data_IF_728981020343
#
_entry.id   IF_728981020343
#
_cell.length_a   1.000
_cell.length_b   1.000
_cell.length_c   1.000
_cell.angle_alpha   90.00
_cell.angle_beta   90.00
_cell.angle_gamma   90.00
#
_symmetry.space_group_name_H-M   'P 1'
#
loop_
_entity.id
_entity.type
_entity.pdbx_description
1 polymer ?
#
# COMPACT_ATOMS: atom_id res chain seq x y z
N UNK A 1 -25.65 -71.40 5.59
CA UNK A 1 -26.10 -71.03 6.67
C UNK A 1 -26.31 -69.41 7.17
N UNK A 2 -26.84 -69.00 7.02
CA UNK A 2 -26.83 -67.09 6.96
C UNK A 2 -27.22 -67.29 8.54
N UNK A 3 -26.34 -66.08 9.41
CA UNK A 3 -27.09 -65.26 10.79
C UNK A 3 -27.00 -63.76 10.52
N UNK A 4 -27.71 -63.18 10.25
CA UNK A 4 -28.62 -62.31 10.87
C UNK A 4 -28.59 -62.09 12.26
N UNK A 5 -28.45 -60.83 13.25
CA UNK A 5 -28.62 -59.72 13.01
C UNK A 5 -28.64 -58.99 14.26
N UNK A 6 -27.82 -58.16 14.89
CA UNK A 6 -28.25 -56.78 15.49
C UNK A 6 -28.92 -56.69 16.45
N UNK A 7 -28.58 -55.60 17.52
CA UNK A 7 -27.78 -53.96 17.51
C UNK A 7 -27.55 -53.76 19.03
N UNK A 8 -26.59 -52.93 18.32
CA UNK A 8 -25.92 -52.41 20.07
C UNK A 8 -26.42 -50.72 19.49
N UNK A 9 -27.19 -49.75 20.43
CA UNK A 9 -27.65 -48.49 20.51
C UNK A 9 -26.90 -48.33 21.29
N UNK A 10 -27.25 -46.22 21.53
CA UNK A 10 -26.25 -45.09 20.22
C UNK A 10 -25.59 -44.47 21.63
N UNK A 11 -24.24 -43.53 20.99
CA UNK A 11 -23.90 -42.67 21.61
C UNK A 11 -22.39 -41.97 20.60
N UNK A 12 -22.43 -40.73 21.04
CA UNK A 12 -23.26 -39.97 19.90
C UNK A 12 -22.42 -39.10 19.47
N UNK A 13 -22.92 -38.15 18.10
CA UNK A 13 -22.09 -37.13 16.99
C UNK A 13 -21.18 -36.67 17.76
N UNK A 14 -19.78 -36.11 18.02
CA UNK A 14 -19.12 -34.90 18.42
C UNK A 14 -19.47 -34.09 17.01
N UNK A 15 -20.22 -33.03 17.27
CA UNK A 15 -20.07 -31.87 17.07
C UNK A 15 -19.44 -31.36 15.52
N UNK A 16 -20.58 -31.12 14.42
CA UNK A 16 -20.81 -30.59 13.76
C UNK A 16 -19.71 -29.04 13.96
N UNK A 17 -18.23 -29.08 13.57
CA UNK A 17 -17.20 -28.26 13.70
C UNK A 17 -16.90 -27.32 12.34
N UNK A 18 -18.35 -26.67 11.94
CA UNK A 18 -17.62 -25.25 11.97
C UNK A 18 -17.83 -24.43 12.67
N UNK A 19 -17.87 -23.01 12.32
CA UNK A 19 -16.81 -22.85 11.65
C UNK A 19 -15.17 -22.30 12.29
N UNK A 20 -13.84 -22.41 11.95
CA UNK A 20 -13.00 -21.40 12.27
C UNK A 20 -11.86 -21.37 11.29
N UNK A 21 -12.80 -20.81 9.94
CA UNK A 21 -11.92 -20.44 8.89
C UNK A 21 -11.92 -18.83 9.08
N UNK A 22 -12.25 -18.19 10.12
CA UNK A 22 -12.44 -16.53 10.01
C UNK A 22 -11.46 -16.26 11.32
N UNK A 23 -10.31 -17.12 11.77
CA UNK A 23 -9.01 -16.72 12.26
C UNK A 23 -7.52 -16.65 11.76
N UNK A 24 -7.54 -17.04 10.19
CA UNK A 24 -6.18 -16.34 9.88
C UNK A 24 -5.67 -15.58 8.67
N UNK A 25 -6.62 -14.28 9.39
CA UNK A 25 -6.83 -12.81 8.94
C UNK A 25 -5.80 -12.29 8.92
N UNK A 26 -4.81 -12.46 10.67
CA UNK A 26 -4.64 -11.62 10.66
C UNK A 26 -3.01 -11.93 11.39
N UNK A 27 -2.50 -13.12 11.06
CA UNK A 27 -0.68 -12.57 11.22
C UNK A 27 -0.02 -11.69 9.93
N UNK A 28 0.36 -10.48 10.36
CA UNK A 28 0.80 -9.35 9.72
C UNK A 28 1.70 -10.22 8.81
N UNK A 29 1.84 -10.88 7.65
CA UNK A 29 2.98 -10.80 6.86
C UNK A 29 3.75 -9.65 6.67
N UNK A 30 4.97 -9.49 6.37
CA UNK A 30 5.62 -8.04 6.35
C UNK A 30 4.99 -7.57 5.18
N UNK A 31 4.90 -8.13 4.15
CA UNK A 31 3.85 -7.42 2.84
C UNK A 31 2.61 -7.10 3.47
N UNK A 32 1.80 -7.66 3.72
CA UNK A 32 0.57 -6.92 4.89
C UNK A 32 0.50 -5.79 4.99
N UNK A 33 2.20 -5.41 6.01
CA UNK A 33 1.61 -3.61 6.78
C UNK A 33 2.46 -3.27 5.59
N UNK A 34 3.58 -3.76 4.83
CA UNK A 34 3.94 -2.55 3.44
C UNK A 34 2.60 -2.27 3.00
N UNK A 35 1.68 -3.44 2.29
CA UNK A 35 0.51 -2.20 1.59
C UNK A 35 -0.35 -1.61 2.27
N UNK A 36 -0.80 -2.03 3.57
CA UNK A 36 -1.16 -1.41 4.66
C UNK A 36 -0.96 -0.29 5.02
N UNK A 37 0.61 0.19 5.31
CA UNK A 37 0.95 1.54 5.63
C UNK A 37 1.19 1.79 4.71
N UNK A 38 1.34 1.62 3.56
CA UNK A 38 1.99 2.76 1.88
C UNK A 38 0.26 3.15 1.59
N UNK A 39 -1.18 2.03 1.73
CA UNK A 39 -1.94 2.63 1.55
C UNK A 39 -2.28 3.69 2.56
N UNK A 40 -2.38 3.77 3.51
CA UNK A 40 -2.55 5.21 4.47
C UNK A 40 -1.75 6.40 4.30
N UNK A 41 -0.56 6.18 3.86
CA UNK A 41 0.29 7.59 3.77
C UNK A 41 -0.23 8.04 2.54
N UNK A 42 -0.20 7.09 1.64
CA UNK A 42 -0.81 7.98 0.42
C UNK A 42 -2.33 8.53 0.45
N UNK A 43 -3.45 7.67 1.06
CA UNK A 43 -4.65 8.01 1.25
C UNK A 43 -4.72 9.69 2.17
N UNK A 44 -3.64 9.71 3.05
CA UNK A 44 -3.43 10.74 4.10
C UNK A 44 -2.85 12.46 3.31
N UNK A 45 -1.80 11.34 2.61
CA UNK A 45 -1.77 12.76 1.58
C UNK A 45 -2.08 13.53 0.69
N UNK A 46 -2.95 12.21 -0.23
CA UNK A 46 -3.63 12.52 -0.96
C UNK A 46 -5.15 13.95 -0.57
N UNK A 47 -5.16 13.53 0.73
CA UNK A 47 -6.27 13.90 1.03
C UNK A 47 -5.53 15.56 1.47
N UNK A 48 -4.26 15.85 2.16
CA UNK A 48 -4.06 16.86 2.53
C UNK A 48 -3.58 18.13 1.44
N UNK A 49 -3.08 16.91 0.23
CA UNK A 49 -3.21 17.88 -0.88
C UNK A 49 -4.43 18.22 -1.50
N UNK A 50 -5.45 17.87 -1.23
CA UNK A 50 -7.37 18.13 -2.28
C UNK A 50 -7.51 18.81 -1.08
N UNK A 51 -7.27 19.05 0.10
CA UNK A 51 -8.04 20.04 1.12
C UNK A 51 -7.34 21.48 1.33
N UNK A 52 -5.80 21.68 1.13
CA UNK A 52 -4.77 22.24 1.70
C UNK A 52 -3.22 22.39 0.48
N UNK A 53 -4.08 22.40 -0.46
CA UNK A 53 -3.02 22.39 -2.24
C UNK A 53 -1.86 23.63 -1.72
N UNK A 54 -2.59 25.36 -1.54
CA UNK A 54 -1.63 26.00 -1.63
C UNK A 54 -0.81 25.50 0.07
N UNK A 55 -0.95 25.46 0.98
CA UNK A 55 -0.75 25.18 1.91
C UNK A 55 0.65 23.74 1.98
N UNK A 56 0.14 22.99 1.02
CA UNK A 56 1.10 21.84 1.44
C UNK A 56 2.27 22.40 -0.12
N UNK A 57 2.20 22.96 -1.18
CA UNK A 57 3.20 24.14 -2.32
C UNK A 57 4.47 24.98 -1.28
N UNK A 58 3.68 25.94 -0.48
CA UNK A 58 4.42 26.36 0.94
C UNK A 58 5.34 25.54 1.43
N UNK A 59 4.56 24.53 2.34
CA UNK A 59 5.53 23.28 3.16
C UNK A 59 6.51 23.00 2.24
N UNK A 60 6.34 22.42 1.04
CA UNK A 60 7.33 22.20 -0.06
C UNK A 60 8.71 23.11 -0.67
N UNK A 61 8.14 24.27 -0.23
CA UNK A 61 9.25 25.46 -0.77
C UNK A 61 8.89 25.92 -1.82
N UNK A 62 7.70 25.58 -2.56
CA UNK A 62 6.87 26.37 -3.88
C UNK A 62 6.22 27.08 -3.44
N UNK A 63 6.03 27.97 -4.30
CA UNK A 63 5.30 29.40 -4.94
C UNK A 63 3.95 28.89 -5.23
N UNK A 64 2.82 29.01 -4.79
CA UNK A 64 1.11 28.73 -5.24
C UNK A 64 1.30 29.53 -6.67
N UNK A 65 1.01 29.04 -7.52
CA UNK A 65 0.61 29.42 -8.98
C UNK A 65 -0.72 28.31 -9.54
N UNK A 66 -1.63 28.85 -10.43
CA UNK A 66 -2.56 28.17 -10.68
C UNK A 66 -1.96 26.66 -11.71
N UNK A 67 -1.11 26.63 -11.94
CA UNK A 67 -0.11 25.81 -12.87
C UNK A 67 0.41 24.79 -11.58
N UNK A 68 0.55 25.20 -10.88
CA UNK A 68 1.41 24.20 -9.18
C UNK A 68 0.12 23.76 -8.55
N UNK A 69 -0.93 24.52 -8.48
CA UNK A 69 -2.39 23.98 -8.04
C UNK A 69 -2.59 22.51 -8.69
N UNK A 70 -3.02 22.70 -9.89
CA UNK A 70 -2.89 21.73 -10.51
C UNK A 70 -2.34 20.55 -10.95
N UNK A 71 -1.02 20.71 -10.77
CA UNK A 71 -0.11 19.71 -10.42
C UNK A 71 -0.12 18.97 -9.30
N UNK A 72 -0.27 19.83 -8.22
CA UNK A 72 -1.11 19.46 -6.49
C UNK A 72 -2.09 18.61 -7.25
N UNK A 73 -2.80 18.34 -7.42
CA UNK A 73 -4.32 18.01 -7.60
C UNK A 73 -3.67 16.66 -8.33
N UNK A 74 -3.27 16.40 -9.30
CA UNK A 74 -2.64 15.45 -10.37
C UNK A 74 -1.75 14.24 -9.42
N UNK A 75 -1.04 14.99 -7.99
CA UNK A 75 0.05 14.86 -7.61
C UNK A 75 -1.06 13.62 -6.32
N UNK A 76 -2.11 14.24 -5.91
CA UNK A 76 -3.32 14.01 -4.89
C UNK A 76 -3.73 12.75 -5.90
N UNK A 77 -4.24 12.73 -6.78
CA UNK A 77 -5.04 11.43 -7.78
C UNK A 77 -4.25 10.50 -8.03
N UNK A 78 -2.42 10.48 -7.96
CA UNK A 78 -1.52 9.74 -8.14
C UNK A 78 -2.19 9.31 -6.58
N UNK A 79 -1.92 9.51 -5.85
CA UNK A 79 -1.49 9.20 -4.23
C UNK A 79 -2.50 8.12 -4.22
N UNK A 80 -4.03 9.03 -4.07
CA UNK A 80 -5.30 8.21 -4.34
C UNK A 80 -5.67 6.41 -4.90
N UNK A 81 -4.84 6.97 -6.30
CA UNK A 81 -4.87 5.30 -6.95
C UNK A 81 -3.73 4.68 -6.38
N UNK A 82 -2.81 5.07 -6.06
CA UNK A 82 -1.92 3.83 -4.98
C UNK A 82 -2.41 3.29 -3.81
N UNK A 83 -2.97 4.88 -2.88
CA UNK A 83 -3.70 4.21 -1.90
C UNK A 83 -5.30 2.90 -2.24
N UNK A 84 -5.15 3.35 -3.20
CA UNK A 84 -6.38 2.18 -3.68
C UNK A 84 -5.62 0.72 -4.20
N UNK A 85 -4.52 0.90 -4.83
CA UNK A 85 -4.16 -0.30 -5.38
C UNK A 85 -3.61 -0.89 -3.87
N UNK A 86 -2.70 -0.65 -3.16
CA UNK A 86 -2.46 -1.39 -2.19
C UNK A 86 -3.82 -1.58 -1.05
N UNK A 87 -4.73 -0.92 -1.08
CA UNK A 87 -6.21 -1.96 -0.81
C UNK A 87 -6.30 -3.65 -1.67
N UNK A 88 -6.51 -2.91 -2.97
CA UNK A 88 -6.94 -4.26 -3.47
C UNK A 88 -5.86 -5.27 -3.54
N UNK A 89 -4.15 -4.84 -3.50
CA UNK A 89 -3.15 -6.04 -3.34
C UNK A 89 -3.22 -6.57 -1.68
N UNK A 90 -3.62 -5.25 -0.62
CA UNK A 90 -4.09 -6.56 0.86
C UNK A 90 -5.19 -7.83 1.00
N UNK A 91 -6.34 -7.00 0.11
CA UNK A 91 -7.38 -8.14 -0.05
C UNK A 91 -6.85 -8.93 -1.05
N UNK A 92 -6.48 -8.83 -1.72
CA UNK A 92 -6.15 -10.09 -2.63
C UNK A 92 -5.29 -11.43 -1.93
N UNK A 93 -6.24 -12.25 -2.53
CA UNK A 93 -5.98 -13.70 -2.61
C UNK A 93 -5.15 -14.32 -3.64
N UNK A 94 -4.68 -13.31 -4.38
CA UNK A 94 -4.08 -14.27 -5.48
C UNK A 94 -2.53 -13.50 -5.76
N UNK A 95 -1.63 -14.31 -5.22
CA UNK A 95 0.08 -13.76 -5.54
C UNK A 95 0.66 -13.01 -6.37
N UNK A 96 0.01 -13.18 -7.41
CA UNK A 96 0.39 -12.86 -8.84
C UNK A 96 -0.04 -11.03 -8.80
N UNK A 97 -1.34 -10.98 -8.57
CA UNK A 97 -1.93 -9.45 -8.25
C UNK A 97 -0.71 -8.75 -6.97
N UNK A 98 -0.45 -9.52 -6.14
CA UNK A 98 -0.08 -8.41 -4.86
C UNK A 98 1.39 -7.85 -5.70
N UNK A 99 1.60 -9.14 -5.95
CA UNK A 99 3.28 -9.16 -6.97
C UNK A 99 3.21 -7.71 -7.60
N UNK A 100 2.62 -7.75 -8.58
CA UNK A 100 1.86 -6.32 -9.51
C UNK A 100 1.98 -5.32 -8.61
N UNK A 101 1.27 -5.28 -7.52
CA UNK A 101 0.78 -4.27 -6.96
C UNK A 101 1.99 -3.79 -6.62
N UNK A 102 2.67 -4.64 -6.09
CA UNK A 102 4.20 -4.13 -5.27
C UNK A 102 5.06 -3.46 -6.33
N UNK A 103 4.81 -4.20 -7.55
CA UNK A 103 6.20 -3.77 -8.62
C UNK A 103 5.03 -2.13 -9.24
N UNK A 104 3.87 -1.93 -9.24
CA UNK A 104 3.60 -0.43 -9.64
C UNK A 104 3.39 0.40 -8.81
N UNK A 105 3.80 0.17 -7.32
CA UNK A 105 4.05 1.06 -6.24
C UNK A 105 5.56 1.28 -6.60
N UNK A 106 6.71 0.44 -6.61
CA UNK A 106 7.88 0.97 -6.85
C UNK A 106 8.47 1.85 -7.91
N UNK A 107 7.85 1.52 -9.14
CA UNK A 107 7.52 2.31 -10.46
C UNK A 107 7.29 3.79 -9.94
N UNK A 108 6.08 4.09 -9.22
CA UNK A 108 5.27 4.94 -9.36
C UNK A 108 6.25 5.95 -8.01
N UNK A 109 7.02 5.77 -7.52
CA UNK A 109 7.51 5.83 -5.62
C UNK A 109 8.72 6.25 -6.88
N UNK A 110 9.52 5.36 -7.67
CA UNK A 110 10.69 5.99 -8.58
C UNK A 110 10.78 7.37 -9.53
N UNK A 111 8.99 7.50 -9.86
CA UNK A 111 8.83 8.41 -11.28
C UNK A 111 9.22 9.54 -9.88
N UNK A 112 7.73 9.77 -8.67
CA UNK A 112 7.19 10.37 -7.77
C UNK A 112 8.35 11.56 -7.05
N UNK A 113 8.66 10.28 -6.22
CA UNK A 113 10.14 10.91 -5.45
C UNK A 113 11.29 11.02 -5.98
N UNK A 114 11.90 10.81 -7.62
CA UNK A 114 12.99 10.88 -8.09
C UNK A 114 12.31 12.25 -9.14
N UNK A 115 11.24 12.80 -9.53
CA UNK A 115 10.84 13.81 -9.60
C UNK A 115 10.40 15.40 -8.61
N UNK A 116 10.43 15.36 -7.92
CA UNK A 116 10.47 15.54 -6.62
C UNK A 116 11.74 16.07 -5.94
N UNK A 117 12.80 14.90 -6.07
CA UNK A 117 13.99 14.90 -5.75
C UNK A 117 14.62 16.13 -6.91
N UNK A 118 14.60 15.81 -8.11
CA UNK A 118 15.38 16.48 -9.53
C UNK A 118 14.68 17.66 -9.06
N UNK A 119 13.17 18.24 -8.63
CA UNK A 119 12.73 19.55 -8.53
C UNK A 119 13.35 20.17 -7.34
N UNK A 120 13.38 19.61 -6.61
CA UNK A 120 13.94 19.87 -4.93
C UNK A 120 15.31 20.19 -5.28
N UNK A 121 15.85 19.65 -5.45
CA UNK A 121 17.63 20.31 -5.88
C UNK A 121 17.75 21.53 -6.98
N UNK A 122 16.78 21.55 -7.81
CA UNK A 122 17.31 22.63 -9.09
C UNK A 122 16.31 24.01 -8.93
N UNK A 123 15.50 23.95 -7.79
CA UNK A 123 14.88 25.21 -7.70
C UNK A 123 14.43 25.42 -6.09
N UNK A 124 15.29 24.71 -4.85
CA UNK A 124 14.91 25.27 -4.30
C UNK A 124 16.74 25.86 -3.57
N UNK A 125 16.62 26.80 -3.17
CA UNK A 125 17.94 27.61 -2.88
C UNK A 125 18.37 26.95 -1.59
N UNK A 126 18.49 25.95 -0.56
CA UNK A 126 18.69 25.40 0.55
C UNK A 126 17.80 24.71 0.75
N UNK A 127 17.88 23.47 0.31
CA UNK A 127 17.58 22.40 0.14
C UNK A 127 17.52 20.98 1.61
N UNK A 128 17.50 21.75 3.05
CA UNK A 128 17.22 21.00 3.78
C UNK A 128 15.95 19.90 3.71
N UNK A 129 16.71 18.80 4.49
CA UNK A 129 15.72 17.36 4.03
C UNK A 129 15.86 16.51 2.87
N UNK A 130 16.78 17.12 2.01
CA UNK A 130 17.26 16.30 0.89
C UNK A 130 17.55 15.09 0.97
N UNK A 131 18.34 14.42 2.28
CA UNK A 131 18.38 13.44 2.80
C UNK A 131 17.27 12.39 2.97
N UNK A 132 16.44 12.57 3.59
CA UNK A 132 15.31 11.94 3.72
C UNK A 132 14.69 11.67 2.41
N UNK A 133 14.65 12.23 1.86
CA UNK A 133 14.18 12.00 0.16
C UNK A 133 14.93 10.84 -0.35
N UNK A 134 15.84 11.38 -0.60
CA UNK A 134 16.83 10.17 -1.26
C UNK A 134 16.97 8.92 -0.20
N UNK A 135 17.10 9.09 0.75
CA UNK A 135 16.78 7.55 1.90
C UNK A 135 14.97 7.32 1.41
N UNK A 136 14.29 7.69 1.58
CA UNK A 136 12.89 7.66 0.74
C UNK A 136 12.55 6.49 -0.42
N UNK A 137 12.96 7.72 -1.13
CA UNK A 137 13.37 6.69 -2.61
C UNK A 137 13.83 5.26 -2.69
N UNK A 138 15.42 5.29 -1.97
CA UNK A 138 16.41 4.44 -1.69
C UNK A 138 15.33 2.79 -1.13
N UNK A 139 14.96 3.17 -0.07
CA UNK A 139 13.90 2.07 0.86
C UNK A 139 13.00 1.75 0.09
N UNK A 140 12.21 2.82 -0.81
CA UNK A 140 10.77 2.39 -1.94
C UNK A 140 11.41 1.87 -3.09
N UNK A 141 12.37 1.56 -3.21
CA UNK A 141 12.94 0.88 -4.81
C UNK A 141 13.46 -0.27 -3.92
N UNK A 142 14.10 -0.62 -3.18
CA UNK A 142 15.00 -1.82 -2.33
C UNK A 142 13.51 -2.40 -2.40
N UNK A 143 12.56 -2.11 -1.29
CA UNK A 143 11.37 -2.59 -0.89
C UNK A 143 10.30 -3.24 -1.94
N UNK A 144 10.21 -2.43 -2.87
CA UNK A 144 9.29 -2.88 -4.07
C UNK A 144 10.08 -3.76 -4.73
N UNK A 145 11.39 -3.89 -5.05
CA UNK A 145 12.46 -4.94 -6.00
C UNK A 145 12.19 -6.11 -5.01
N UNK A 146 12.64 -5.70 -3.55
CA UNK A 146 12.42 -7.34 -2.45
C UNK A 146 11.03 -7.85 -2.75
N UNK A 147 9.93 -7.49 -2.62
CA UNK A 147 8.28 -8.06 -2.61
C UNK A 147 8.09 -8.18 -4.22
N UNK A 148 8.73 -7.64 -5.06
CA UNK A 148 8.05 -7.39 -6.61
C UNK A 148 8.90 -8.84 -7.11
N UNK A 149 10.29 -9.25 -6.61
CA UNK A 149 10.77 -10.34 -7.20
C UNK A 149 10.76 -11.92 -6.86
N UNK A 150 10.66 -11.71 -5.28
CA UNK A 150 10.15 -12.65 -4.57
C UNK A 150 8.66 -13.13 -5.00
#
# INVERSE_FOLDING_TARGET
MATSSLPGKPNPKPANQKPLNTLCIFSPTPLNLYLGLTSLVSATSSLLYLTSPSASLAKLGGTPSPSALVLVQVVASGEALVSYLCLEGLFSQIPESRRLVVRAIGVYNLFHMGAFWWGHRRYVRNPKGAGMLAMGLAVGTVTSLWYGVC
#
